data_IF_380525728320
#
_entry.id   IF_380525728320
#
_cell.length_a   1.000
_cell.length_b   1.000
_cell.length_c   1.000
_cell.angle_alpha   90.00
_cell.angle_beta   90.00
_cell.angle_gamma   90.00
#
_symmetry.space_group_name_H-M   'P 1'
#
loop_
_entity.id
_entity.type
_entity.pdbx_description
1 polymer ?
#
# COMPACT_ATOMS: atom_id res chain seq x y z
N UNK A 1 -19.67 -16.76 -2.63
CA UNK A 1 -18.68 -17.35 -1.68
C UNK A 1 -17.66 -16.47 -0.70
N UNK A 2 -17.82 -15.74 0.08
CA UNK A 2 -16.74 -14.70 0.81
C UNK A 2 -15.54 -14.96 -0.03
N UNK A 3 -14.84 -14.73 -0.42
CA UNK A 3 -13.06 -15.02 -0.57
C UNK A 3 -12.13 -14.83 0.49
N UNK A 4 -11.81 -16.02 1.44
CA UNK A 4 -11.51 -15.70 3.04
C UNK A 4 -10.06 -14.58 2.83
N UNK A 5 -9.50 -13.94 3.69
CA UNK A 5 -8.60 -13.43 3.96
C UNK A 5 -7.67 -13.99 3.94
N UNK A 6 -5.64 -14.25 3.39
CA UNK A 6 -4.72 -14.09 3.87
C UNK A 6 -4.19 -12.85 4.41
N UNK A 7 -4.04 -12.98 5.71
CA UNK A 7 -3.23 -11.72 6.78
C UNK A 7 -1.51 -12.29 6.42
N UNK A 8 -0.91 -10.80 6.27
CA UNK A 8 0.60 -11.35 5.70
C UNK A 8 1.71 -10.65 7.22
N UNK A 9 2.55 -11.23 7.70
CA UNK A 9 3.30 -10.55 8.86
C UNK A 9 4.75 -10.14 8.56
N UNK A 10 5.33 -9.51 8.22
CA UNK A 10 6.67 -9.41 8.53
C UNK A 10 7.29 -9.57 10.74
N UNK A 11 7.84 -10.34 11.22
CA UNK A 11 8.21 -10.42 11.87
C UNK A 11 9.81 -9.94 12.78
N UNK A 12 10.27 -9.65 13.71
CA UNK A 12 11.30 -9.73 14.24
C UNK A 12 11.34 -10.54 15.46
N UNK A 13 11.94 -10.01 16.73
CA UNK A 13 12.26 -10.58 18.17
C UNK A 13 10.62 -10.83 19.10
N UNK A 14 9.54 -9.94 18.29
CA UNK A 14 7.95 -9.28 19.72
C UNK A 14 7.30 -10.14 18.87
N UNK A 15 6.33 -11.04 19.19
CA UNK A 15 4.51 -11.83 19.07
C UNK A 15 3.65 -10.86 19.21
N UNK A 16 3.94 -9.70 19.50
CA UNK A 16 2.58 -9.06 20.65
C UNK A 16 2.62 -8.00 19.33
N UNK A 17 3.16 -7.48 18.28
CA UNK A 17 2.64 -6.53 17.40
C UNK A 17 1.65 -7.34 16.58
N UNK A 18 2.03 -9.09 16.11
CA UNK A 18 0.59 -9.33 15.06
C UNK A 18 -0.04 -9.80 16.27
N UNK A 19 0.09 -10.40 17.32
CA UNK A 19 -1.10 -10.81 18.31
C UNK A 19 -2.43 -9.31 18.48
N UNK A 20 -1.54 -8.30 18.99
CA UNK A 20 -2.42 -7.11 18.92
C UNK A 20 -3.52 -6.79 17.72
N UNK A 21 -2.69 -7.10 16.60
CA UNK A 21 -3.50 -6.65 15.62
C UNK A 21 -4.49 -7.62 14.70
N UNK A 22 -4.03 -9.27 14.99
CA UNK A 22 -5.29 -9.77 15.07
C UNK A 22 -6.54 -9.66 16.31
N UNK A 23 -6.05 -9.33 17.27
CA UNK A 23 -7.25 -9.43 18.12
C UNK A 23 -7.95 -8.29 17.81
N UNK A 24 -7.30 -6.81 17.36
CA UNK A 24 -8.20 -5.93 16.80
C UNK A 24 -9.08 -5.72 15.74
N UNK A 25 -8.41 -6.62 15.02
CA UNK A 25 -9.07 -6.80 13.09
C UNK A 25 -9.96 -8.08 13.25
N UNK A 26 -9.77 -8.62 14.54
CA UNK A 26 -10.77 -10.02 14.56
C UNK A 26 -10.28 -11.44 13.12
N UNK A 27 -11.24 -12.49 13.41
CA UNK A 27 -11.00 -13.20 12.56
C UNK A 27 -11.36 -14.11 11.83
N UNK A 28 -13.05 -13.39 11.88
CA UNK A 28 -14.42 -14.07 10.73
C UNK A 28 -14.03 -14.72 9.28
N UNK A 29 -13.45 -13.55 8.62
CA UNK A 29 -13.03 -13.89 7.29
C UNK A 29 -11.49 -14.29 7.26
N UNK A 30 -10.66 -14.83 8.06
CA UNK A 30 -9.00 -15.71 7.69
C UNK A 30 -9.28 -16.61 7.42
N UNK A 31 -8.53 -16.94 6.10
CA UNK A 31 -8.21 -18.37 6.18
C UNK A 31 -7.24 -18.73 6.80
N UNK A 32 -5.84 -17.86 6.41
CA UNK A 32 -4.56 -18.75 7.12
C UNK A 32 -3.88 -16.74 7.25
N UNK A 33 -2.72 -17.44 8.49
CA UNK A 33 -1.69 -16.21 8.16
C UNK A 33 -0.40 -16.71 8.24
N UNK A 34 0.26 -15.95 6.81
CA UNK A 34 1.72 -16.05 6.34
C UNK A 34 2.37 -15.12 7.86
N UNK A 35 3.51 -15.77 8.15
CA UNK A 35 4.38 -15.45 9.03
C UNK A 35 6.06 -15.32 8.60
N UNK A 36 6.44 -13.89 8.38
CA UNK A 36 7.94 -14.33 7.88
C UNK A 36 9.06 -13.27 8.70
N UNK A 37 10.17 -14.00 8.74
CA UNK A 37 10.77 -13.91 9.77
C UNK A 37 12.09 -14.10 9.21
N UNK A 38 13.42 -13.06 9.34
CA UNK A 38 14.95 -13.63 9.25
C UNK A 38 15.29 -15.05 9.10
N UNK A 39 16.08 -15.04 8.04
CA UNK A 39 17.27 -16.49 8.97
C UNK A 39 18.37 -15.80 9.38
N UNK A 40 18.84 -16.30 10.41
CA UNK A 40 20.20 -15.66 11.03
C UNK A 40 21.16 -16.90 10.97
N UNK A 41 21.85 -16.38 10.71
CA UNK A 41 23.50 -17.32 11.32
C UNK A 41 23.74 -17.13 12.47
N UNK A 42 23.77 -16.11 13.23
CA UNK A 42 23.93 -16.07 14.48
C UNK A 42 23.02 -16.55 15.65
N UNK A 43 23.02 -17.84 16.05
CA UNK A 43 22.68 -18.59 17.07
C UNK A 43 21.81 -17.79 17.78
N UNK A 44 21.94 -16.91 18.57
CA UNK A 44 21.01 -16.15 19.46
C UNK A 44 19.88 -15.40 19.03
N UNK A 45 20.18 -14.83 17.57
CA UNK A 45 19.21 -14.01 17.09
C UNK A 45 18.23 -15.21 16.48
N UNK A 46 18.80 -16.55 15.87
CA UNK A 46 17.72 -17.47 15.21
C UNK A 46 17.22 -18.21 16.20
N UNK A 47 17.53 -18.36 17.59
CA UNK A 47 16.84 -18.43 18.67
C UNK A 47 15.64 -17.57 19.47
N UNK A 48 15.77 -16.35 18.88
CA UNK A 48 14.55 -15.81 19.82
C UNK A 48 13.94 -15.07 18.48
N UNK A 49 13.68 -15.68 17.08
CA UNK A 49 13.63 -15.42 16.22
C UNK A 49 12.24 -17.16 16.27
N UNK A 50 12.95 -17.84 16.37
CA UNK A 50 12.56 -18.97 16.91
C UNK A 50 11.13 -18.55 17.77
N UNK A 51 11.49 -18.54 19.24
CA UNK A 51 10.74 -18.32 20.10
C UNK A 51 9.47 -17.51 20.02
N UNK A 52 10.18 -16.39 19.40
CA UNK A 52 8.73 -15.22 18.60
C UNK A 52 7.97 -16.42 17.26
N UNK A 53 8.63 -16.91 16.71
CA UNK A 53 7.78 -17.36 15.53
C UNK A 53 6.83 -18.41 16.41
N UNK A 54 7.26 -19.14 17.43
CA UNK A 54 6.78 -20.58 18.11
C UNK A 54 5.48 -19.91 18.97
N UNK A 55 5.80 -18.74 19.68
CA UNK A 55 4.72 -18.06 20.11
C UNK A 55 3.58 -17.55 19.28
N UNK A 56 3.65 -17.05 18.43
CA UNK A 56 2.44 -16.68 17.46
C UNK A 56 1.98 -17.93 16.66
N UNK A 57 2.59 -18.93 16.74
CA UNK A 57 2.21 -20.21 15.77
C UNK A 57 1.28 -20.56 16.64
N UNK A 58 1.56 -20.60 18.04
CA UNK A 58 1.09 -21.13 19.67
C UNK A 58 -0.62 -20.73 19.61
N UNK A 59 -0.24 -19.14 19.53
CA UNK A 59 -1.47 -18.44 19.36
C UNK A 59 -2.56 -18.15 18.37
N UNK A 60 -2.24 -18.55 17.38
CA UNK A 60 -3.03 -18.70 15.94
C UNK A 60 -3.54 -19.93 16.17
N UNK A 61 -3.44 -21.44 16.68
CA UNK A 61 -3.57 -22.68 17.05
C UNK A 61 -4.82 -22.02 17.80
N UNK A 62 -4.65 -22.03 18.82
CA UNK A 62 -5.35 -21.38 19.94
C UNK A 62 -6.77 -20.48 19.61
N UNK A 63 -6.35 -19.77 18.34
CA UNK A 63 -7.71 -19.71 17.98
C UNK A 63 -8.29 -20.15 16.19
N UNK A 64 -7.42 -21.25 16.07
CA UNK A 64 -8.03 -21.95 15.15
C UNK A 64 -7.73 -21.61 13.61
N UNK A 65 -6.83 -20.61 13.68
CA UNK A 65 -6.46 -20.40 12.34
C UNK A 65 -5.04 -20.80 12.42
N UNK A 66 -4.92 -21.24 10.41
CA UNK A 66 -4.11 -22.14 10.09
C UNK A 66 -2.86 -21.09 9.80
N UNK A 67 -1.47 -21.19 10.21
CA UNK A 67 -0.32 -20.63 9.90
C UNK A 67 0.73 -20.99 9.08
N UNK A 68 1.18 -19.95 8.31
CA UNK A 68 2.13 -20.37 7.18
C UNK A 68 3.69 -19.47 7.99
N UNK A 69 4.59 -20.65 8.36
CA UNK A 69 6.22 -19.52 9.10
C UNK A 69 7.04 -20.09 7.90
N UNK A 70 7.53 -18.96 7.73
CA UNK A 70 8.70 -18.83 6.51
C UNK A 70 9.78 -18.32 7.49
N UNK A 71 10.84 -18.95 7.15
CA UNK A 71 12.25 -18.01 7.04
C UNK A 71 12.76 -17.48 5.63
N UNK A 72 13.12 -16.31 5.39
CA UNK A 72 13.61 -15.63 4.62
C UNK A 72 15.25 -14.99 4.51
N UNK A 73 15.76 -15.24 3.41
CA UNK A 73 17.17 -15.20 3.85
C UNK A 73 17.44 -13.85 2.93
N UNK A 74 17.86 -12.75 3.73
CA UNK A 74 17.99 -11.33 3.19
C UNK A 74 19.42 -11.42 2.70
N UNK A 75 20.37 -12.17 2.58
CA UNK A 75 22.09 -11.85 2.04
C UNK A 75 21.69 -12.22 0.54
N UNK A 76 20.68 -11.76 0.10
CA UNK A 76 20.40 -12.27 -1.67
C UNK A 76 20.33 -11.39 -2.27
N UNK A 77 19.97 -10.99 -3.62
CA UNK A 77 19.70 -9.91 -4.65
C UNK A 77 17.84 -10.19 -4.21
N UNK A 78 17.45 -8.87 -3.66
CA UNK A 78 15.99 -8.36 -4.24
C UNK A 78 14.85 -9.25 -4.22
N UNK A 79 15.12 -9.26 -5.51
CA UNK A 79 14.15 -10.07 -6.28
C UNK A 79 14.32 -11.62 -5.86
N UNK A 80 15.11 -12.24 -5.64
CA UNK A 80 14.67 -13.33 -4.77
C UNK A 80 14.82 -13.49 -3.30
N UNK A 81 14.26 -12.23 -2.69
CA UNK A 81 13.53 -12.15 -1.16
C UNK A 81 12.31 -12.21 -1.83
N UNK A 82 12.11 -11.55 -2.45
CA UNK A 82 10.54 -11.09 -3.20
C UNK A 82 10.07 -12.91 -3.74
N UNK A 83 10.99 -13.51 -4.93
CA UNK A 83 10.56 -14.93 -4.88
C UNK A 83 9.91 -15.63 -3.58
N UNK A 84 10.90 -15.59 -2.62
CA UNK A 84 10.97 -16.77 -1.57
C UNK A 84 9.26 -16.19 -0.60
N UNK A 85 8.95 -15.03 -1.01
CA UNK A 85 7.74 -14.70 -0.40
C UNK A 85 6.77 -14.70 -1.19
N UNK A 86 6.87 -14.85 -2.85
CA UNK A 86 5.96 -15.34 -3.85
C UNK A 86 5.57 -17.10 -3.20
N UNK A 87 6.48 -17.73 -3.65
CA UNK A 87 6.63 -19.28 -3.01
C UNK A 87 5.11 -19.82 -1.81
N UNK A 88 5.44 -18.51 -1.21
CA UNK A 88 4.18 -18.99 -0.10
C UNK A 88 3.03 -18.32 -0.38
N UNK A 89 2.61 -17.10 -1.23
CA UNK A 89 1.70 -16.85 -1.04
C UNK A 89 0.75 -16.46 -2.85
N UNK A 90 1.69 -17.23 -3.79
CA UNK A 90 1.14 -17.26 -5.52
C UNK A 90 -0.37 -17.62 -5.15
N UNK A 91 -0.66 -18.71 -4.77
CA UNK A 91 -2.08 -19.32 -4.72
C UNK A 91 -2.77 -18.48 -3.80
N UNK A 92 -2.73 -17.35 -3.19
CA UNK A 92 -3.25 -16.58 -2.62
C UNK A 92 -4.13 -15.20 -3.11
N UNK A 93 -5.45 -14.98 -3.28
CA UNK A 93 -5.62 -14.31 -3.87
C UNK A 93 -6.04 -12.68 -2.91
N UNK A 94 -6.66 -13.08 -2.17
CA UNK A 94 -7.08 -12.02 -1.29
C UNK A 94 -6.01 -11.60 0.17
N UNK A 95 -4.78 -10.78 0.07
CA UNK A 95 -4.25 -10.58 1.22
C UNK A 95 -3.55 -9.23 1.58
N UNK A 96 -4.12 -9.34 2.89
CA UNK A 96 -4.03 -8.27 4.16
C UNK A 96 -2.61 -8.22 4.28
N UNK A 97 -1.92 -7.18 4.05
CA UNK A 97 0.05 -6.98 4.78
C UNK A 97 -0.07 -6.27 5.97
N UNK A 98 0.62 -6.76 6.87
CA UNK A 98 0.81 -5.73 8.07
C UNK A 98 2.55 -5.61 8.08
N UNK A 99 2.95 -4.56 8.06
CA UNK A 99 4.42 -4.18 8.00
C UNK A 99 4.70 -3.74 9.18
N UNK A 100 4.73 -4.44 10.24
CA UNK A 100 4.91 -4.04 11.61
C UNK A 100 5.70 -4.33 12.61
N UNK A 101 6.80 -4.91 12.15
CA UNK A 101 8.49 -5.52 12.72
C UNK A 101 8.90 -5.97 11.84
N UNK A 102 9.66 -6.46 12.59
CA UNK A 102 11.21 -7.28 12.10
C UNK A 102 12.59 -6.52 11.06
N UNK A 103 13.24 -7.29 10.24
CA UNK A 103 14.22 -6.47 9.08
C UNK A 103 13.35 -5.24 8.64
N UNK A 104 14.02 -4.25 8.55
CA UNK A 104 13.62 -3.00 7.38
C UNK A 104 13.39 -3.84 5.70
N UNK A 105 14.45 -4.90 5.62
CA UNK A 105 15.04 -4.72 4.21
C UNK A 105 13.48 -6.13 4.02
N UNK A 106 12.90 -6.69 4.90
CA UNK A 106 11.77 -7.83 4.82
C UNK A 106 10.62 -6.85 4.40
N UNK A 107 10.41 -5.72 5.68
CA UNK A 107 9.02 -5.41 5.42
C UNK A 107 9.23 -4.31 3.78
N UNK A 108 10.09 -3.84 3.59
CA UNK A 108 10.43 -3.35 1.81
C UNK A 108 10.05 -4.66 1.32
N UNK A 109 10.57 -5.67 1.12
CA UNK A 109 10.52 -6.88 -0.01
C UNK A 109 8.70 -7.14 0.52
N UNK A 110 8.03 -7.22 2.14
CA UNK A 110 6.57 -7.41 1.90
C UNK A 110 6.02 -6.55 1.16
N UNK A 111 6.12 -4.93 1.37
CA UNK A 111 5.36 -3.75 0.74
C UNK A 111 5.24 -4.08 -0.77
N UNK A 112 6.56 -4.01 -1.55
CA UNK A 112 7.15 -4.58 -2.62
C UNK A 112 6.56 -5.75 -3.36
N UNK A 113 6.52 -6.99 -2.93
CA UNK A 113 5.28 -7.85 -3.15
C UNK A 113 4.24 -7.23 -3.39
N UNK A 114 3.63 -6.50 -2.39
CA UNK A 114 1.84 -6.05 -2.38
C UNK A 114 1.47 -5.36 -3.50
N UNK A 115 2.89 -4.43 -3.30
CA UNK A 115 2.32 -3.62 -4.75
C UNK A 115 2.55 -4.56 -6.23
N UNK A 116 3.11 -5.44 -6.16
CA UNK A 116 3.36 -6.22 -7.45
C UNK A 116 1.48 -7.43 -7.65
N UNK A 117 1.63 -8.00 -6.44
CA UNK A 117 0.61 -8.98 -6.30
C UNK A 117 -0.45 -7.75 -7.05
N UNK A 118 -0.96 -6.56 -6.52
CA UNK A 118 -1.59 -6.01 -6.78
C UNK A 118 -1.61 -5.71 -7.86
N UNK A 119 -0.85 -5.17 -8.75
CA UNK A 119 -0.47 -4.75 -10.10
C UNK A 119 -0.65 -6.40 -10.84
N UNK A 120 -0.54 -7.80 -10.41
CA UNK A 120 -1.05 -8.35 -11.04
C UNK A 120 -2.27 -8.63 -10.96
N UNK A 121 -3.20 -8.10 -10.47
CA UNK A 121 -5.05 -8.68 -10.22
C UNK A 121 -5.09 -9.12 -8.87
N UNK A 122 -4.18 -9.22 -7.91
CA UNK A 122 -4.62 -9.92 -6.94
C UNK A 122 -5.35 -8.41 -5.74
N UNK A 123 -6.36 -9.07 -5.03
CA UNK A 123 -6.68 -8.11 -3.71
C UNK A 123 -5.83 -8.27 -3.30
N UNK A 124 -5.37 -6.60 -2.88
CA UNK A 124 -4.55 -6.35 -1.83
C UNK A 124 -4.92 -5.22 -1.07
N UNK A 125 -4.61 -5.33 0.39
CA UNK A 125 -4.32 -3.97 1.32
C UNK A 125 -3.39 -3.85 1.86
N UNK A 126 -2.25 -3.33 2.06
CA UNK A 126 -1.03 -3.02 2.87
C UNK A 126 -1.25 -1.78 3.88
N UNK A 127 -1.10 -2.54 5.34
CA UNK A 127 -1.34 -1.54 6.75
C UNK A 127 0.19 -1.55 7.70
N UNK A 128 0.91 -0.35 8.02
CA UNK A 128 2.13 0.27 8.78
C UNK A 128 1.30 0.82 9.81
N UNK A 129 1.87 0.80 10.90
CA UNK A 129 1.62 1.14 12.38
C UNK A 129 2.77 2.22 12.59
N UNK A 130 2.10 3.07 13.49
CA UNK A 130 2.80 4.29 14.67
C UNK A 130 4.06 2.85 15.40
N UNK A 131 5.51 2.95 15.67
CA UNK A 131 6.14 2.74 16.31
C UNK A 131 5.54 1.97 17.76
N UNK A 132 4.88 3.11 18.22
CA UNK A 132 3.83 3.19 19.58
C UNK A 132 2.38 2.18 19.60
N UNK A 133 2.39 1.95 17.90
CA UNK A 133 0.99 1.46 17.40
C UNK A 133 -0.41 2.08 17.71
N UNK A 134 0.16 3.56 18.13
CA UNK A 134 -0.97 4.26 18.38
C UNK A 134 -2.03 4.72 17.26
N UNK A 135 -1.19 4.27 15.85
CA UNK A 135 -1.61 4.64 14.74
C UNK A 135 -1.64 4.16 13.83
N UNK A 136 -2.68 3.16 12.79
CA UNK A 136 -2.69 2.43 11.41
C UNK A 136 -2.82 3.39 10.73
N UNK A 137 -1.69 3.24 9.61
CA UNK A 137 -2.48 3.62 7.91
C UNK A 137 -2.36 2.83 7.35
N UNK A 138 -3.45 3.07 6.10
CA UNK A 138 -3.10 1.94 5.01
C UNK A 138 -2.37 2.66 3.78
N UNK A 139 -1.27 1.65 3.25
CA UNK A 139 -0.42 2.05 2.70
C UNK A 139 -1.14 2.41 1.15
N UNK A 140 -0.83 2.53 0.28
CA UNK A 140 -0.99 2.42 -1.37
C UNK A 140 -0.06 1.70 -1.74
N UNK A 141 -0.75 0.61 -2.22
CA UNK A 141 -0.40 -0.41 -2.66
C UNK A 141 -0.44 -0.39 -4.39
N UNK A 142 -0.68 0.90 -5.34
CA UNK A 142 -0.39 1.12 -6.51
C UNK A 142 0.59 2.55 -6.58
N UNK A 143 1.53 2.34 -7.69
CA UNK A 143 2.18 3.19 -8.18
C UNK A 143 1.02 4.74 -8.77
N UNK A 144 0.84 5.73 -8.70
CA UNK A 144 0.16 6.40 -9.42
C UNK A 144 0.73 6.67 -10.67
N UNK A 145 -0.28 6.36 -11.64
CA UNK A 145 0.42 7.18 -13.38
C UNK A 145 0.85 8.68 -13.50
N UNK A 146 1.82 8.88 -13.93
CA UNK A 146 2.30 9.85 -14.14
C UNK A 146 1.01 11.20 -15.10
N UNK A 147 0.26 12.01 -14.85
CA UNK A 147 -0.44 12.76 -15.16
C UNK A 147 0.22 12.96 -17.00
N UNK A 148 -0.55 13.51 -17.93
CA UNK A 148 -0.44 14.11 -19.47
C UNK A 148 0.25 15.96 -19.04
N UNK A 149 0.71 16.27 -19.89
CA UNK A 149 0.32 17.83 -20.21
C UNK A 149 -0.85 18.48 -20.00
N UNK A 150 -2.15 18.00 -20.48
CA UNK A 150 -3.58 18.53 -20.15
C UNK A 150 -4.27 17.92 -19.03
N UNK A 151 -3.41 17.19 -18.37
CA UNK A 151 -4.00 17.03 -17.13
C UNK A 151 -3.46 17.53 -16.01
N UNK A 152 -2.36 17.76 -16.29
CA UNK A 152 -1.12 18.84 -15.51
C UNK A 152 -1.85 19.85 -15.65
N UNK A 153 -2.56 20.62 -16.17
CA UNK A 153 -3.32 21.71 -16.73
C UNK A 153 -4.33 21.63 -15.21
N UNK A 154 -4.63 20.56 -15.58
CA UNK A 154 -6.28 20.66 -14.43
C UNK A 154 -5.51 20.40 -13.24
N UNK A 155 -4.46 20.14 -12.70
CA UNK A 155 -4.09 20.03 -11.39
C UNK A 155 -3.48 21.47 -10.91
N UNK A 156 -3.36 22.07 -12.04
CA UNK A 156 -2.40 23.39 -11.54
C UNK A 156 -3.35 24.02 -11.63
N UNK A 157 -3.92 24.07 -11.82
CA UNK A 157 -5.62 25.34 -12.09
C UNK A 157 -6.25 24.76 -10.59
N UNK A 158 -6.61 23.41 -10.24
CA UNK A 158 -7.45 22.89 -9.40
C UNK A 158 -6.63 23.63 -7.83
N UNK A 159 -4.91 23.16 -8.17
CA UNK A 159 -3.64 23.59 -6.99
C UNK A 159 -3.96 25.15 -6.89
N UNK A 160 -4.46 25.90 -7.38
CA UNK A 160 -4.19 27.73 -7.37
C UNK A 160 -5.74 28.00 -6.74
N UNK A 161 -6.82 27.06 -6.24
CA UNK A 161 -7.74 27.38 -5.96
C UNK A 161 -7.65 27.20 -4.39
N UNK A 162 -8.49 28.35 -3.47
CA UNK A 162 -8.72 27.46 -2.04
C UNK A 162 -9.96 26.81 -2.22
N UNK A 163 -10.13 25.80 -1.93
CA UNK A 163 -11.18 25.00 -1.77
C UNK A 163 -11.81 24.39 -3.36
N UNK A 164 -12.53 23.39 -3.45
CA UNK A 164 -13.10 22.81 -4.39
C UNK A 164 -13.43 23.83 -5.75
N UNK A 165 -13.37 23.04 -6.92
CA UNK A 165 -13.85 23.90 -8.29
C UNK A 165 -14.85 23.03 -9.08
N UNK A 166 -15.93 23.54 -9.54
CA UNK A 166 -16.82 22.55 -10.31
C UNK A 166 -16.61 22.45 -11.91
N UNK A 167 -16.46 21.00 -12.20
CA UNK A 167 -15.96 20.84 -13.63
C UNK A 167 -16.25 21.71 -14.56
N UNK A 168 -17.56 22.56 -14.95
CA UNK A 168 -18.19 23.44 -15.42
C UNK A 168 -16.82 24.46 -15.55
N UNK A 169 -16.82 25.11 -14.34
CA UNK A 169 -16.24 26.09 -14.19
C UNK A 169 -14.42 25.55 -15.05
N UNK A 170 -13.99 24.55 -14.52
CA UNK A 170 -12.50 23.79 -15.03
C UNK A 170 -12.94 23.93 -16.71
N UNK A 171 -14.25 23.67 -17.16
CA UNK A 171 -14.00 23.10 -18.27
C UNK A 171 -13.94 24.87 -19.14
N UNK A 172 -14.95 25.63 -18.06
CA UNK A 172 -14.82 26.82 -19.34
C UNK A 172 -13.23 27.89 -19.29
N UNK A 173 -12.33 27.27 -18.39
CA UNK A 173 -11.47 28.42 -18.19
C UNK A 173 -10.13 27.89 -18.95
N UNK A 174 -9.88 26.52 -19.04
CA UNK A 174 -9.38 25.66 -20.22
C UNK A 174 -9.73 25.44 -21.30
N UNK A 175 -10.53 25.99 -21.28
CA UNK A 175 -11.39 26.20 -22.99
C UNK A 175 -11.30 24.97 -23.80
N UNK A 176 -11.58 23.94 -22.57
CA UNK A 176 -12.12 22.47 -23.48
C UNK A 176 -13.55 21.75 -22.95
N UNK A 177 -13.93 20.87 -23.93
CA UNK A 177 -15.55 20.63 -23.59
C UNK A 177 -15.27 19.67 -22.17
N UNK A 178 -16.79 19.82 -21.75
CA UNK A 178 -16.97 19.38 -20.83
C UNK A 178 -16.46 17.72 -20.69
N UNK A 179 -17.01 16.67 -21.48
CA UNK A 179 -16.82 15.48 -22.09
C UNK A 179 -15.41 15.17 -21.37
N UNK A 180 -14.15 16.24 -21.95
CA UNK A 180 -12.88 15.70 -22.32
C UNK A 180 -12.25 16.32 -20.70
N UNK A 181 -13.06 17.22 -20.06
CA UNK A 181 -12.38 17.41 -19.04
C UNK A 181 -12.88 16.46 -17.70
N UNK A 182 -14.30 15.61 -17.89
CA UNK A 182 -14.90 14.69 -17.20
C UNK A 182 -13.67 12.98 -17.47
N UNK A 183 -13.70 13.20 -18.95
CA UNK A 183 -12.70 11.92 -19.12
C UNK A 183 -11.24 12.36 -18.04
N UNK A 184 -10.69 13.70 -17.94
CA UNK A 184 -9.38 13.98 -17.05
C UNK A 184 -9.49 14.31 -16.35
N UNK A 185 -10.39 13.93 -15.34
CA UNK A 185 -10.84 14.63 -13.97
C UNK A 185 -11.01 12.82 -13.72
N UNK A 186 -11.71 12.11 -13.96
CA UNK A 186 -11.92 10.56 -13.97
C UNK A 186 -10.41 9.98 -13.65
N UNK A 187 -9.71 10.46 -14.86
CA UNK A 187 -8.57 9.58 -14.70
C UNK A 187 -7.34 9.96 -13.37
N UNK A 188 -7.34 11.06 -13.12
CA UNK A 188 -6.77 11.91 -12.15
C UNK A 188 -7.20 11.49 -10.68
N UNK A 189 -8.60 11.22 -10.29
CA UNK A 189 -9.51 10.56 -9.61
C UNK A 189 -9.02 9.12 -9.47
N UNK A 190 -9.07 8.43 -10.38
CA UNK A 190 -8.70 7.02 -10.47
C UNK A 190 -7.34 6.92 -9.73
N UNK A 191 -6.27 8.18 -10.25
CA UNK A 191 -4.79 7.76 -9.70
C UNK A 191 -4.77 8.66 -8.06
N UNK A 192 -5.61 9.25 -7.80
CA UNK A 192 -6.10 9.39 -5.98
C UNK A 192 -5.46 11.19 -6.35
N UNK A 193 -5.04 11.53 -7.45
CA UNK A 193 -4.80 13.11 -7.47
C UNK A 193 -5.93 14.01 -7.12
N UNK A 194 -7.04 13.88 -7.30
CA UNK A 194 -8.29 14.73 -7.39
C UNK A 194 -9.62 13.71 -6.45
N UNK A 195 -9.99 14.50 -5.55
CA UNK A 195 -11.20 14.14 -4.80
C UNK A 195 -12.42 14.92 -5.94
N UNK A 196 -13.72 14.15 -5.98
CA UNK A 196 -14.65 14.82 -6.67
C UNK A 196 -16.10 14.51 -5.68
N UNK A 197 -17.03 15.23 -5.29
CA UNK A 197 -18.20 14.39 -4.73
C UNK A 197 -19.29 14.28 -5.81
N UNK A 198 -20.21 12.95 -5.78
CA UNK A 198 -20.76 13.02 -6.79
C UNK A 198 -22.22 14.11 -6.98
N UNK A 199 -21.92 14.92 -7.08
CA UNK A 199 -22.87 16.01 -7.03
C UNK A 199 -23.31 16.56 -8.28
N UNK A 200 -24.04 16.97 -8.74
CA UNK A 200 -24.34 17.81 -10.15
C UNK A 200 -24.34 19.30 -9.76
N UNK A 201 -23.24 20.12 -10.04
CA UNK A 201 -22.62 20.00 -10.81
C UNK A 201 -21.32 19.65 -9.89
N UNK A 202 -20.76 18.62 -10.74
CA UNK A 202 -19.48 17.67 -9.71
C UNK A 202 -18.22 18.93 -9.12
N UNK A 203 -18.30 18.96 -7.92
CA UNK A 203 -16.78 19.78 -7.07
C UNK A 203 -16.02 18.68 -7.37
N UNK A 204 -14.92 19.27 -7.25
CA UNK A 204 -13.56 18.66 -7.61
C UNK A 204 -12.70 19.56 -6.99
N UNK A 205 -11.79 18.46 -6.23
CA UNK A 205 -10.07 19.75 -5.89
C UNK A 205 -9.36 18.49 -5.34
N UNK A 206 -7.93 19.15 -5.36
CA UNK A 206 -7.13 18.56 -5.48
C UNK A 206 -6.32 17.68 -4.07
N UNK A 207 -6.38 16.59 -3.97
CA UNK A 207 -5.57 15.59 -2.84
C UNK A 207 -3.67 16.35 -2.25
N UNK A 208 -3.73 16.33 -1.43
CA UNK A 208 -2.26 15.94 -0.86
C UNK A 208 -1.36 15.59 -1.94
N UNK A 209 -2.07 14.00 -2.50
CA UNK A 209 -0.84 13.39 -3.21
C UNK A 209 -0.93 14.12 -4.90
N UNK A 210 -2.54 14.25 -5.05
CA UNK A 210 -2.13 15.47 -6.24
C UNK A 210 -1.01 16.90 -5.81
N UNK A 211 -1.27 17.45 -4.56
CA UNK A 211 -0.05 18.68 -4.43
C UNK A 211 1.40 18.16 -4.62
N UNK A 212 1.37 16.84 -4.37
CA UNK A 212 3.17 16.45 -4.47
C UNK A 212 3.44 16.20 -5.54
N UNK A 213 2.08 15.37 -6.37
CA UNK A 213 2.36 15.40 -8.18
C UNK A 213 2.94 16.67 -8.48
N UNK A 214 2.04 17.45 -8.56
CA UNK A 214 2.12 19.19 -8.91
C UNK A 214 3.52 19.35 -8.68
N UNK A 215 3.80 19.49 -7.82
CA UNK A 215 5.20 20.35 -7.45
C UNK A 215 6.72 19.82 -7.52
N UNK A 216 6.28 18.18 -7.54
CA UNK A 216 7.26 17.47 -8.50
C UNK A 216 7.38 18.18 -9.83
N UNK A 217 6.73 17.72 -10.75
CA UNK A 217 5.98 18.16 -11.98
C UNK A 217 6.64 19.46 -12.08
N UNK A 218 6.66 20.21 -11.23
CA UNK A 218 6.86 21.54 -11.64
C UNK A 218 7.90 22.01 -11.62
N UNK A 219 8.93 21.09 -10.40
CA UNK A 219 10.45 21.13 -10.46
C UNK A 219 11.17 19.97 -11.45
N UNK A 220 10.84 19.41 -11.95
CA UNK A 220 11.24 18.83 -13.41
C UNK A 220 10.79 20.16 -14.70
N UNK A 221 9.42 20.57 -14.59
CA UNK A 221 9.79 21.83 -16.21
C UNK A 221 10.81 22.91 -15.62
N UNK A 222 10.58 23.21 -15.05
CA UNK A 222 11.70 24.37 -14.65
C UNK A 222 13.78 23.84 -14.56
N UNK A 223 13.64 22.74 -14.19
CA UNK A 223 15.03 22.63 -14.93
C UNK A 223 15.52 21.97 -15.72
N UNK A 224 14.55 21.73 -17.00
CA UNK A 224 14.53 21.35 -18.34
C UNK A 224 14.65 22.77 -19.18
N UNK A 225 14.45 24.55 -18.58
CA UNK A 225 14.23 25.43 -19.26
C UNK A 225 15.54 26.16 -18.65
N UNK A 226 16.51 25.28 -17.73
CA UNK A 226 17.67 25.70 -17.37
C UNK A 226 18.78 25.33 -17.98
N UNK A 227 18.57 24.63 -19.44
CA UNK A 227 19.38 24.18 -20.61
C UNK A 227 19.04 24.39 -21.75
#
# INVERSE_FOLDING_TARGET
MEEKVTLVFGVGFTADYVIRTISERGIKDVSTVAVFSVSSEEEYRKRQAQETMDTIIKYLSAIKVTSYPKYISIKQPFDYIIYQISDVLWTKNNLEFYIIGGMRILNLALYYYAMLAKALGKRVKAYSYTEDMSYKYELPVIIPAKPSDAEFEILAYLGSKYGEAYMNDIAKILNKSLPTISKQINFLESQGYVECEETKPKPCKITDLGKVCLQTLRGLKNKLNEF
#
